data_IF_531565344516
#
_entry.id   IF_531565344516
#
_cell.length_a   1.000
_cell.length_b   1.000
_cell.length_c   1.000
_cell.angle_alpha   90.00
_cell.angle_beta   90.00
_cell.angle_gamma   90.00
#
_symmetry.space_group_name_H-M   'P 1'
#
loop_
_entity.id
_entity.type
_entity.pdbx_description
1 polymer ?
#
# COMPACT_ATOMS: atom_id res chain seq x y z
N UNK A 1 52.54 -33.94 16.87
CA UNK A 1 52.56 -31.79 17.09
C UNK A 1 52.18 -31.62 16.29
N UNK A 2 50.45 -30.95 16.12
CA UNK A 2 50.34 -30.48 15.25
C UNK A 2 50.44 -29.10 15.56
N UNK A 3 51.62 -28.25 15.15
CA UNK A 3 51.58 -26.66 14.93
C UNK A 3 51.10 -25.93 15.39
N UNK A 4 50.99 -24.88 16.12
CA UNK A 4 50.10 -23.80 17.16
C UNK A 4 49.18 -23.07 15.47
N UNK A 5 50.63 -22.38 14.88
CA UNK A 5 49.66 -21.71 13.88
C UNK A 5 49.04 -22.38 12.71
N UNK A 6 48.72 -23.43 12.53
CA UNK A 6 47.90 -23.78 11.38
C UNK A 6 46.50 -24.23 12.44
N UNK A 7 46.57 -24.36 13.12
CA UNK A 7 44.86 -24.54 14.20
C UNK A 7 44.19 -23.02 13.88
N UNK A 8 45.41 -21.60 14.24
CA UNK A 8 45.10 -20.30 14.41
C UNK A 8 44.48 -20.50 12.56
N UNK A 9 45.36 -20.65 11.96
CA UNK A 9 45.34 -19.94 10.47
C UNK A 9 43.54 -21.28 10.15
N UNK A 10 43.69 -22.01 10.74
CA UNK A 10 42.30 -22.62 10.05
C UNK A 10 40.96 -22.43 10.87
N UNK A 11 41.22 -22.00 12.17
CA UNK A 11 39.88 -21.20 12.96
C UNK A 11 39.65 -20.14 12.00
N UNK A 12 40.53 -19.31 12.05
CA UNK A 12 40.70 -17.73 10.88
C UNK A 12 39.71 -18.20 9.88
N UNK A 13 40.23 -18.95 9.28
CA UNK A 13 39.02 -19.17 8.08
C UNK A 13 37.77 -19.98 8.08
N UNK A 14 37.67 -20.30 9.55
CA UNK A 14 36.63 -20.71 8.91
C UNK A 14 35.61 -19.70 10.08
N UNK A 15 35.94 -18.84 10.65
CA UNK A 15 35.27 -17.42 11.39
C UNK A 15 34.62 -16.62 10.34
N UNK A 16 35.55 -16.72 9.19
CA UNK A 16 35.10 -15.71 8.19
C UNK A 16 34.37 -16.29 7.36
N UNK A 17 34.30 -17.42 7.23
CA UNK A 17 33.38 -18.35 6.39
C UNK A 17 31.53 -17.99 7.16
N UNK A 18 31.55 -17.73 8.05
CA UNK A 18 30.18 -17.63 8.82
C UNK A 18 29.95 -16.07 9.03
N UNK A 19 30.99 -15.29 8.88
CA UNK A 19 30.38 -14.04 8.37
C UNK A 19 29.96 -13.48 6.84
N UNK A 20 30.02 -14.58 6.23
CA UNK A 20 29.93 -14.17 5.10
C UNK A 20 27.74 -14.30 4.64
N UNK A 21 27.56 -15.38 5.49
CA UNK A 21 26.27 -16.12 5.51
C UNK A 21 24.45 -15.50 5.69
N UNK A 22 24.64 -13.74 6.45
CA UNK A 22 23.89 -13.32 6.48
C UNK A 22 23.52 -11.66 5.97
N UNK A 23 22.84 -12.21 4.79
CA UNK A 23 22.44 -11.15 3.65
C UNK A 23 21.03 -12.02 3.46
N UNK A 24 20.08 -11.87 4.18
CA UNK A 24 18.36 -11.93 4.70
C UNK A 24 18.60 -10.56 3.59
N UNK A 25 18.36 -11.00 2.18
CA UNK A 25 17.83 -9.99 1.20
C UNK A 25 16.02 -10.27 1.48
N UNK A 26 15.90 -9.28 2.11
CA UNK A 26 14.17 -9.36 1.91
C UNK A 26 13.93 -8.80 0.59
N UNK A 27 12.88 -9.57 -0.24
CA UNK A 27 12.91 -9.01 -1.74
C UNK A 27 11.85 -7.23 -1.01
N UNK A 28 12.36 -6.78 -1.32
CA UNK A 28 11.68 -4.68 -1.22
C UNK A 28 11.10 -5.15 -2.50
N UNK A 29 9.60 -5.01 -2.85
CA UNK A 29 8.92 -4.99 -4.31
C UNK A 29 9.13 -5.83 -5.28
N UNK A 30 8.59 -7.14 -4.68
CA UNK A 30 8.78 -8.65 -5.38
C UNK A 30 8.22 -8.74 -6.56
N UNK A 31 7.33 -7.50 -7.22
CA UNK A 31 6.73 -7.24 -8.70
C UNK A 31 6.75 -5.96 -8.96
N UNK A 32 7.93 -5.28 -8.23
CA UNK A 32 8.05 -3.97 -9.27
C UNK A 32 6.86 -3.36 -9.58
N UNK A 33 6.22 -3.04 -8.62
CA UNK A 33 4.48 -2.64 -8.70
C UNK A 33 4.74 -0.72 -9.15
N UNK A 34 5.40 -0.01 -8.72
CA UNK A 34 5.45 1.09 -8.55
C UNK A 34 6.57 1.47 -10.45
N UNK A 35 7.68 0.66 -10.84
CA UNK A 35 8.16 0.89 -11.78
C UNK A 35 7.09 0.24 -13.26
N UNK A 36 6.27 -0.75 -12.78
CA UNK A 36 5.15 -1.67 -13.61
C UNK A 36 4.35 -0.30 -14.41
N UNK A 37 3.92 0.27 -12.92
CA UNK A 37 2.69 1.42 -13.03
C UNK A 37 3.11 2.25 -13.47
N UNK A 38 4.29 2.98 -13.84
CA UNK A 38 4.41 4.36 -14.12
C UNK A 38 4.92 4.09 -15.23
N UNK A 39 3.78 5.14 -15.90
CA UNK A 39 3.66 5.30 -17.81
C UNK A 39 2.96 4.23 -18.28
N UNK A 40 2.06 3.09 -17.15
CA UNK A 40 1.03 2.38 -17.43
C UNK A 40 0.09 2.35 -17.04
N UNK A 41 -0.40 1.05 -16.26
CA UNK A 41 -1.48 1.15 -15.89
C UNK A 41 -1.85 0.68 -14.72
N UNK A 42 -2.98 1.82 -13.77
CA UNK A 42 -3.09 1.69 -12.14
C UNK A 42 -3.72 0.22 -11.89
N UNK A 43 -4.35 -0.40 -11.81
CA UNK A 43 -5.02 -1.35 -11.31
C UNK A 43 -6.02 -1.17 -10.13
N UNK A 44 -7.07 -0.21 -9.75
CA UNK A 44 -7.73 -0.13 -8.78
C UNK A 44 -8.87 -0.77 -8.19
N UNK A 45 -8.52 -1.31 -7.89
CA UNK A 45 -10.17 -2.09 -6.97
C UNK A 45 -11.02 -1.04 -5.96
N UNK A 46 -11.92 -0.38 -6.16
CA UNK A 46 -13.36 0.36 -5.34
C UNK A 46 -13.98 -0.77 -4.80
N UNK A 47 -14.66 0.02 -2.98
CA UNK A 47 -15.48 -0.76 -2.82
C UNK A 47 -16.29 0.67 -2.60
N UNK A 48 -17.68 0.44 -2.74
CA UNK A 48 -18.58 1.48 -2.67
C UNK A 48 -18.62 1.58 -0.87
N UNK A 49 -18.28 3.57 -0.53
CA UNK A 49 -18.51 3.75 0.87
C UNK A 49 -18.60 5.14 0.76
N UNK A 50 -19.98 5.51 0.14
CA UNK A 50 -20.27 7.01 0.35
C UNK A 50 -19.31 8.05 1.47
N UNK A 51 -19.29 9.35 1.91
CA UNK A 51 -19.20 9.83 0.41
C UNK A 51 -17.38 9.79 -0.01
N UNK A 52 -16.58 8.78 0.49
CA UNK A 52 -15.83 8.26 -0.14
C UNK A 52 -15.10 7.80 -1.41
N UNK A 53 -15.81 6.48 -1.43
CA UNK A 53 -16.23 5.93 -2.70
C UNK A 53 -17.56 5.65 -3.28
N UNK A 54 -17.78 5.98 -4.25
CA UNK A 54 -19.55 6.28 -4.69
C UNK A 54 -19.18 5.78 -6.22
N UNK A 55 -20.12 4.50 -6.55
CA UNK A 55 -20.03 3.90 -7.69
C UNK A 55 -21.33 3.67 -8.13
N UNK A 56 -21.27 4.36 -9.45
CA UNK A 56 -22.80 4.27 -9.94
C UNK A 56 -22.63 3.42 -11.22
N UNK A 57 -23.58 3.25 -12.25
CA UNK A 57 -23.83 2.00 -13.11
C UNK A 57 -23.04 3.05 -14.45
N UNK A 58 -22.42 2.34 -15.18
CA UNK A 58 -21.98 2.69 -16.44
C UNK A 58 -20.79 4.12 -15.89
N UNK A 59 -20.81 4.87 -14.76
CA UNK A 59 -19.89 5.70 -14.48
C UNK A 59 -18.80 4.81 -13.76
N UNK A 60 -17.58 6.03 -14.03
CA UNK A 60 -16.32 6.27 -13.07
C UNK A 60 -16.43 5.81 -12.19
N UNK A 61 -16.02 5.45 -10.82
CA UNK A 61 -16.13 5.86 -9.73
C UNK A 61 -15.43 7.33 -9.75
N UNK A 62 -16.46 7.79 -8.58
CA UNK A 62 -15.96 9.36 -7.81
C UNK A 62 -16.33 9.60 -5.94
N UNK A 63 -15.58 11.07 -5.65
CA UNK A 63 -15.61 10.66 -4.24
C UNK A 63 -14.25 11.21 -3.68
N UNK A 64 -14.18 11.03 -2.82
CA UNK A 64 -12.84 11.82 -1.89
C UNK A 64 -11.21 11.02 -2.15
N UNK A 65 -11.65 9.32 -2.41
CA UNK A 65 -10.40 8.54 -2.84
C UNK A 65 -10.75 8.59 -4.08
N UNK A 66 -11.30 8.20 -4.93
CA UNK A 66 -10.74 8.11 -6.50
C UNK A 66 -10.08 9.73 -7.08
N UNK A 67 -10.60 10.65 -6.13
CA UNK A 67 -10.50 11.35 -7.10
C UNK A 67 -8.72 12.36 -6.31
N UNK A 68 -8.68 11.54 -5.22
CA UNK A 68 -7.31 11.42 -4.97
C UNK A 68 -6.55 10.35 -5.72
N UNK A 69 -6.69 9.36 -5.59
CA UNK A 69 -5.86 8.45 -6.67
C UNK A 69 -5.71 8.62 -8.28
N UNK A 70 -6.78 9.78 -8.80
CA UNK A 70 -6.79 10.22 -9.92
C UNK A 70 -5.40 11.17 -9.82
N UNK A 71 -5.04 11.90 -9.47
CA UNK A 71 -4.30 12.85 -9.11
C UNK A 71 -2.67 12.31 -8.81
N UNK A 72 -2.65 11.28 -8.04
CA UNK A 72 -1.53 10.13 -7.47
C UNK A 72 -1.41 9.44 -9.12
N UNK A 73 -2.67 8.88 -10.32
CA UNK A 73 -2.20 8.20 -11.26
C UNK A 73 -1.18 9.46 -11.95
N UNK A 74 -2.23 10.82 -12.66
CA UNK A 74 -1.76 11.56 -13.01
C UNK A 74 0.33 11.87 -12.54
N UNK A 75 0.36 11.91 -11.32
CA UNK A 75 1.86 12.28 -10.49
C UNK A 75 2.82 11.06 -11.68
N UNK A 76 2.01 9.86 -11.61
CA UNK A 76 2.94 8.74 -11.93
C UNK A 76 3.09 8.88 -13.17
N UNK A 77 2.59 9.55 -14.14
CA UNK A 77 2.01 9.05 -15.39
C UNK A 77 0.96 7.92 -15.63
N UNK A 78 0.54 7.63 -14.96
CA UNK A 78 -0.28 5.91 -15.26
C UNK A 78 -2.17 6.32 -15.79
N UNK A 79 -2.38 5.45 -16.18
CA UNK A 79 -3.60 5.31 -16.27
C UNK A 79 -4.58 4.18 -15.46
N UNK A 80 -5.66 4.95 -15.13
CA UNK A 80 -6.34 3.66 -14.24
C UNK A 80 -7.26 2.90 -15.19
N UNK A 81 -6.99 1.55 -14.40
CA UNK A 81 -8.15 0.59 -14.85
C UNK A 81 -9.00 0.35 -13.49
N UNK A 82 -10.07 0.30 -13.36
CA UNK A 82 -11.49 0.64 -12.00
C UNK A 82 -11.80 -0.66 -12.25
N UNK A 83 -11.63 -1.75 -11.19
CA UNK A 83 -12.37 -2.63 -11.05
C UNK A 83 -13.48 -2.37 -9.79
N UNK A 84 -15.03 -2.88 -9.55
CA UNK A 84 -15.89 -2.42 -8.65
C UNK A 84 -16.41 -3.62 -7.93
N UNK A 85 -16.16 -3.34 -7.02
CA UNK A 85 -16.81 -4.64 -5.78
C UNK A 85 -16.72 -4.73 -4.71
N UNK A 86 -17.10 -5.44 -3.84
CA UNK A 86 -17.14 -6.08 -1.96
C UNK A 86 -15.30 -6.07 -1.96
N UNK A 87 -15.40 -5.59 -0.74
CA UNK A 87 -14.14 -5.74 -0.06
C UNK A 87 -13.84 -7.38 -0.04
N UNK A 88 -14.55 -8.08 0.30
CA UNK A 88 -14.41 -9.84 -0.06
C UNK A 88 -14.15 -10.25 -1.15
N UNK A 89 -14.33 -9.54 -2.44
CA UNK A 89 -14.23 -9.78 -3.76
C UNK A 89 -12.40 -9.23 -3.70
N UNK A 90 -12.55 -8.02 -3.97
CA UNK A 90 -11.28 -7.07 -4.18
C UNK A 90 -9.90 -7.54 -3.21
N UNK A 91 -10.32 -7.54 -2.09
CA UNK A 91 -8.50 -8.01 -0.85
C UNK A 91 -8.26 -9.20 -2.19
N UNK A 92 -8.50 -10.21 -2.03
CA UNK A 92 -8.10 -11.71 -2.81
C UNK A 92 -7.45 -10.82 -4.18
N UNK A 93 -8.09 -10.15 -4.97
CA UNK A 93 -7.43 -10.14 -6.10
C UNK A 93 -6.41 -9.01 -5.73
N UNK A 94 -5.96 -8.03 -5.03
CA UNK A 94 -5.56 -7.53 -4.56
C UNK A 94 -3.89 -8.20 -3.87
N UNK A 95 -3.89 -9.66 -3.13
CA UNK A 95 -3.01 -10.12 -3.01
C UNK A 95 -2.53 -11.12 -3.76
N UNK A 96 -3.23 -11.37 -4.59
CA UNK A 96 -2.89 -12.11 -6.35
C UNK A 96 -2.26 -11.43 -7.31
N UNK A 97 -1.77 -9.89 -6.85
CA UNK A 97 -1.07 -8.96 -8.09
C UNK A 97 -2.25 -8.99 -9.26
N UNK A 98 -3.72 -9.13 -8.77
CA UNK A 98 -4.33 -8.31 -10.24
C UNK A 98 -5.07 -7.21 -9.62
N UNK A 99 -4.74 -6.77 -8.71
CA UNK A 99 -4.85 -5.26 -8.43
C UNK A 99 -3.53 -4.58 -7.95
N UNK A 100 -3.55 -3.38 -8.00
CA UNK A 100 -2.11 -2.77 -6.99
C UNK A 100 -2.62 -1.82 -5.79
N UNK A 101 -3.73 -1.35 -5.89
CA UNK A 101 -4.46 -0.50 -4.58
C UNK A 101 -6.15 -1.33 -4.77
N UNK A 102 -6.74 -1.18 -2.94
CA UNK A 102 -7.83 -0.68 -2.95
C UNK A 102 -8.56 0.35 -2.06
N UNK A 103 -9.55 0.88 -2.58
CA UNK A 103 -9.91 2.04 -1.76
C UNK A 103 -11.26 1.80 -1.39
N UNK A 104 -11.77 2.38 -0.61
CA UNK A 104 -13.12 2.23 -0.27
C UNK A 104 -13.52 2.38 1.40
N UNK A 105 -13.09 3.98 1.77
CA UNK A 105 -13.08 4.28 2.95
C UNK A 105 -12.55 3.17 4.28
N UNK A 106 -11.58 2.90 3.71
CA UNK A 106 -11.00 1.91 4.65
C UNK A 106 -10.34 1.91 6.27
N UNK A 107 -10.50 1.82 7.36
CA UNK A 107 -9.75 2.04 8.26
C UNK A 107 -8.42 1.79 8.72
N UNK A 108 -7.98 1.93 9.80
CA UNK A 108 -6.81 1.22 10.02
C UNK A 108 -6.94 0.64 10.98
N UNK A 109 -8.02 -0.01 11.22
CA UNK A 109 -8.53 -1.57 12.10
C UNK A 109 -9.18 -2.01 11.35
N UNK A 110 -9.03 -2.34 10.17
CA UNK A 110 -10.04 -3.34 8.68
C UNK A 110 -9.37 -4.59 9.52
N UNK A 111 -9.95 -5.38 9.36
CA UNK A 111 -9.56 -7.29 9.25
C UNK A 111 -8.67 -7.54 8.66
N UNK A 112 -8.53 -6.46 7.06
CA UNK A 112 -7.17 -6.99 6.28
C UNK A 112 -6.19 -7.00 6.59
N UNK A 113 -5.90 -6.09 7.72
CA UNK A 113 -4.51 -5.44 8.18
C UNK A 113 -3.64 -6.33 8.00
N UNK A 114 -3.50 -7.79 8.42
CA UNK A 114 -2.77 -8.74 8.19
C UNK A 114 -2.21 -9.51 7.48
N UNK A 115 -3.09 -8.95 5.99
CA UNK A 115 -3.11 -10.05 4.53
C UNK A 115 -2.67 -9.01 3.60
N UNK A 116 -2.85 -7.71 4.01
CA UNK A 116 -2.45 -6.78 2.69
C UNK A 116 -1.71 -5.51 3.78
N UNK A 117 -0.96 -4.98 2.71
CA UNK A 117 -0.15 -3.67 3.29
C UNK A 117 -1.53 -2.63 3.29
N UNK A 118 -0.93 -1.58 4.40
CA UNK A 118 -1.84 -0.69 4.28
C UNK A 118 -1.40 0.49 4.22
N UNK A 119 -1.25 2.09 3.73
CA UNK A 119 -0.82 3.24 4.14
C UNK A 119 -0.79 3.40 5.49
N UNK A 120 0.04 4.58 5.82
CA UNK A 120 -0.08 5.04 6.80
C UNK A 120 -1.52 6.14 7.06
N UNK A 121 -2.20 6.93 8.01
CA UNK A 121 -3.41 7.48 8.30
C UNK A 121 -3.20 8.60 7.07
N UNK A 122 -4.11 8.48 6.24
CA UNK A 122 -3.80 10.09 5.33
C UNK A 122 -5.01 11.04 5.94
N UNK A 123 -6.02 10.38 6.30
CA UNK A 123 -7.30 11.35 7.32
C UNK A 123 -7.28 10.88 8.50
N UNK A 124 -7.77 11.57 9.41
CA UNK A 124 -8.67 11.30 10.58
C UNK A 124 -9.27 11.85 10.50
N UNK A 125 -11.27 10.93 10.57
CA UNK A 125 -12.27 12.17 10.54
C UNK A 125 -13.19 11.58 12.33
N UNK A 126 -13.93 12.27 12.70
CA UNK A 126 -15.10 12.34 13.40
C UNK A 126 -16.50 11.60 13.16
N UNK A 127 -17.12 10.64 13.70
CA UNK A 127 -18.23 9.86 13.38
C UNK A 127 -19.03 10.30 14.56
N UNK A 128 -20.46 10.18 13.89
CA UNK A 128 -21.66 10.95 14.46
C UNK A 128 -21.34 10.40 16.06
N UNK A 129 -20.92 9.42 16.57
CA UNK A 129 -20.65 8.67 17.70
C UNK A 129 -19.35 9.82 18.76
N UNK A 130 -18.64 10.10 17.97
CA UNK A 130 -17.57 11.16 18.58
C UNK A 130 -16.09 10.09 18.73
N UNK A 131 -16.14 9.26 17.49
CA UNK A 131 -15.13 8.46 17.64
C UNK A 131 -14.34 8.32 15.95
N UNK A 132 -12.57 8.75 16.66
CA UNK A 132 -11.98 8.95 15.69
C UNK A 132 -11.90 7.66 14.43
N UNK A 133 -11.82 8.17 13.31
CA UNK A 133 -11.70 7.04 12.22
C UNK A 133 -10.55 7.44 11.32
N UNK A 134 -9.46 6.13 11.59
CA UNK A 134 -8.01 6.80 10.25
C UNK A 134 -8.21 6.26 9.31
N UNK A 135 -8.30 6.81 8.33
CA UNK A 135 -8.79 6.29 7.14
C UNK A 135 -7.29 5.83 6.08
N UNK A 136 -7.50 4.79 5.42
CA UNK A 136 -5.97 4.54 4.52
C UNK A 136 -6.50 3.69 3.71
N UNK A 137 -5.68 3.13 2.71
CA UNK A 137 -5.88 2.45 1.41
C UNK A 137 -5.09 1.16 1.37
N UNK A 138 -5.49 0.58 0.88
CA UNK A 138 -4.82 -1.07 0.72
C UNK A 138 -3.72 -0.96 -0.72
N UNK A 139 -2.39 -1.76 -0.23
CA UNK A 139 -1.55 -1.95 -1.31
C UNK A 139 -1.32 -3.89 -0.95
N UNK A 140 -0.68 -4.38 -2.30
CA UNK A 140 -0.05 -5.46 -1.87
C UNK A 140 1.26 -5.63 -0.94
N UNK A 141 0.89 -6.18 0.11
CA UNK A 141 2.33 -6.54 0.91
C UNK A 141 3.96 -7.00 -0.21
N UNK A 142 4.32 -6.33 0.87
CA UNK A 142 6.11 -6.18 0.61
C UNK A 142 5.92 -5.02 -1.22
N UNK A 143 4.96 -4.50 -1.62
CA UNK A 143 5.10 -3.50 -2.49
C UNK A 143 5.56 -2.05 -1.73
N UNK A 144 6.95 -2.23 -1.51
CA UNK A 144 7.16 -1.38 -0.39
C UNK A 144 7.47 0.41 -1.36
N UNK A 145 8.13 0.13 -2.60
CA UNK A 145 8.54 1.44 -3.02
C UNK A 145 6.80 2.38 -3.40
N UNK A 146 6.16 0.96 -3.86
CA UNK A 146 4.74 1.47 -4.27
C UNK A 146 3.75 2.22 -3.28
N UNK A 147 3.88 1.65 -2.01
CA UNK A 147 3.28 2.23 -0.75
C UNK A 147 3.92 3.49 -0.59
N UNK A 148 5.36 3.42 -0.63
CA UNK A 148 6.02 4.83 -0.06
C UNK A 148 5.74 5.95 -1.29
N UNK A 149 5.77 5.81 -2.33
CA UNK A 149 5.23 7.03 -3.07
C UNK A 149 3.90 7.28 -2.76
N UNK A 150 2.73 5.94 -2.77
CA UNK A 150 1.25 7.03 -2.31
C UNK A 150 1.63 7.12 -1.11
N UNK A 151 2.02 6.77 -0.15
CA UNK A 151 2.03 7.88 1.17
C UNK A 151 2.88 9.29 0.89
N UNK A 152 3.96 9.07 0.07
CA UNK A 152 4.64 10.47 -0.08
C UNK A 152 3.46 11.61 -0.39
N UNK A 153 2.83 11.01 -1.79
CA UNK A 153 1.72 11.80 -2.42
C UNK A 153 0.76 11.93 -1.59
N UNK A 154 0.11 11.23 -0.55
CA UNK A 154 -1.32 11.61 0.03
C UNK A 154 -1.11 12.51 1.19
N UNK A 155 0.60 12.47 1.96
CA UNK A 155 0.88 13.13 3.21
C UNK A 155 1.22 14.87 2.75
N UNK A 156 1.31 15.20 1.15
CA UNK A 156 1.65 16.00 0.97
C UNK A 156 0.77 17.17 0.14
N UNK A 157 -0.35 16.54 -0.32
CA UNK A 157 -1.65 16.39 -0.78
C UNK A 157 -2.78 16.79 0.27
N UNK A 158 -3.76 18.16 0.25
CA UNK A 158 -4.62 18.61 0.78
C UNK A 158 -5.56 17.62 0.12
N UNK A 159 -6.08 17.13 1.13
CA UNK A 159 -7.37 16.13 0.23
C UNK A 159 -8.21 16.55 0.85
N UNK A 160 -9.31 17.46 -0.16
CA UNK A 160 -10.47 17.53 -0.31
C UNK A 160 -12.10 16.82 0.23
N UNK A 161 -12.34 17.00 1.39
CA UNK A 161 -13.14 16.62 1.70
C UNK A 161 -14.83 17.04 1.89
N UNK A 162 -16.26 16.61 1.64
CA UNK A 162 -17.34 17.05 1.38
C UNK A 162 -17.57 17.95 2.94
N UNK A 163 -18.22 19.53 3.22
CA UNK A 163 -18.51 19.78 4.52
C UNK A 163 -19.09 18.99 5.69
N UNK A 164 -20.17 17.65 4.89
CA UNK A 164 -20.42 17.04 6.34
C UNK A 164 -19.90 15.80 6.62
N UNK A 165 -18.50 15.78 6.27
CA UNK A 165 -17.45 14.83 7.53
C UNK A 165 -16.62 16.20 8.18
N UNK A 166 -16.74 15.58 9.39
CA UNK A 166 -15.99 16.37 10.18
C UNK A 166 -14.68 15.66 10.51
N UNK A 167 -13.38 16.53 10.01
CA UNK A 167 -11.98 16.43 9.81
C UNK A 167 -11.45 16.74 11.19
N UNK A 168 -10.52 16.04 11.75
CA UNK A 168 -9.90 16.28 12.94
C UNK A 168 -8.75 17.02 12.59
N UNK A 169 -8.36 17.53 13.29
CA UNK A 169 -7.10 18.86 12.61
C UNK A 169 -6.45 18.52 13.82
#
# INVERSE_FOLDING_TARGET
>A
MTRPRTVLTVVSVLLSLVLASCSLHVPTDPNDTLERVRGGVLSVGVSPYPPWTIVEPGQEPSGVEPEAVRAFAERIDAEIAWETGGETELMPLLQNNELDLVIGGLESSTPWSNEVGLTRTYLTTVNAEGKQIQHVMAVQNGENHFLFELEDYLNHTDIQVPESVQVKK
#
